data_IF_802519301505
#
_entry.id   IF_802519301505
#
_cell.length_a   1.000
_cell.length_b   1.000
_cell.length_c   1.000
_cell.angle_alpha   90.00
_cell.angle_beta   90.00
_cell.angle_gamma   90.00
#
_symmetry.space_group_name_H-M   'P 1'
#
loop_
_entity.id
_entity.type
_entity.pdbx_description
1 polymer ?
#
# COMPACT_ATOMS: atom_id res chain seq x y z
N UNK A 1 5.56 27.16 -57.82
CA UNK A 1 5.91 25.93 -57.11
C UNK A 1 5.82 26.54 -55.57
N UNK A 2 5.88 28.10 -55.34
CA UNK A 2 6.07 27.85 -53.79
C UNK A 2 4.85 27.65 -52.95
N UNK A 3 3.83 28.03 -53.65
CA UNK A 3 2.82 28.12 -52.99
C UNK A 3 1.95 26.36 -51.89
N UNK A 4 2.43 25.45 -52.57
CA UNK A 4 2.81 24.32 -51.39
C UNK A 4 3.31 24.31 -50.64
N UNK A 5 4.22 24.81 -50.04
CA UNK A 5 5.42 25.09 -48.76
C UNK A 5 4.90 25.47 -47.85
N UNK A 6 3.71 26.65 -47.62
CA UNK A 6 3.34 27.38 -46.97
C UNK A 6 2.16 26.61 -46.17
N UNK A 7 1.30 26.01 -47.04
CA UNK A 7 0.43 25.17 -46.42
C UNK A 7 0.75 24.13 -45.30
N UNK A 8 1.99 23.51 -45.79
CA UNK A 8 2.80 22.22 -44.70
C UNK A 8 2.86 23.09 -43.70
N UNK A 9 3.60 24.21 -43.34
CA UNK A 9 4.37 24.95 -42.30
C UNK A 9 3.17 24.84 -41.65
N UNK A 10 2.43 25.70 -42.24
CA UNK A 10 0.88 26.05 -41.15
C UNK A 10 0.19 25.25 -41.02
N UNK A 11 0.10 23.79 -41.40
CA UNK A 11 -0.62 22.80 -40.98
C UNK A 11 0.19 21.79 -39.67
N UNK A 12 1.42 22.05 -40.11
CA UNK A 12 2.68 21.53 -38.83
C UNK A 12 2.58 22.69 -37.41
N UNK A 13 2.02 23.69 -37.64
CA UNK A 13 2.03 25.02 -36.41
C UNK A 13 0.59 24.71 -36.11
N UNK A 14 -0.14 24.12 -36.55
CA UNK A 14 -1.23 24.26 -36.35
C UNK A 14 -1.18 22.47 -35.18
N UNK A 15 -0.95 21.46 -36.10
CA UNK A 15 -0.79 20.15 -34.93
C UNK A 15 -0.02 20.71 -34.01
N UNK A 16 0.88 21.14 -33.78
CA UNK A 16 1.63 21.46 -32.61
C UNK A 16 0.63 22.77 -31.38
N UNK A 17 -0.20 23.59 -31.86
CA UNK A 17 -0.86 24.20 -31.42
C UNK A 17 -2.32 23.71 -30.83
N UNK A 18 -2.30 22.59 -31.12
CA UNK A 18 -3.70 21.49 -30.40
C UNK A 18 -3.10 21.51 -29.60
N UNK A 19 -3.63 21.80 -28.45
CA UNK A 19 -3.53 21.13 -26.47
C UNK A 19 -3.15 19.50 -26.79
N UNK A 20 -2.19 19.28 -25.80
CA UNK A 20 -2.87 17.77 -25.50
C UNK A 20 -3.80 17.91 -24.79
N UNK A 21 -4.59 16.53 -25.25
CA UNK A 21 -5.89 16.49 -24.56
C UNK A 21 -5.42 16.07 -23.06
N UNK A 22 -6.16 17.59 -22.71
CA UNK A 22 -6.49 17.52 -21.13
C UNK A 22 -6.57 16.14 -20.55
N UNK A 23 -5.44 15.55 -19.75
CA UNK A 23 -5.47 14.51 -18.82
C UNK A 23 -6.66 14.66 -18.24
N UNK A 24 -7.49 13.81 -18.79
CA UNK A 24 -9.09 13.63 -17.98
C UNK A 24 -9.19 13.58 -16.72
N UNK A 25 -9.32 14.55 -15.89
CA UNK A 25 -9.37 14.99 -14.56
C UNK A 25 -8.97 13.63 -13.76
N UNK A 26 -7.93 13.60 -12.90
CA UNK A 26 -7.71 12.81 -12.19
C UNK A 26 -9.36 12.50 -11.21
N UNK A 27 -10.03 11.90 -11.32
CA UNK A 27 -11.25 11.32 -10.05
C UNK A 27 -10.61 11.86 -8.92
N UNK A 28 -11.90 12.87 -8.09
CA UNK A 28 -11.30 13.21 -7.09
C UNK A 28 -11.47 12.23 -6.19
N UNK A 29 -10.67 11.85 -4.85
CA UNK A 29 -10.69 10.56 -3.76
C UNK A 29 -11.64 10.17 -3.63
N UNK A 30 -11.30 8.49 -4.29
CA UNK A 30 -12.76 7.59 -3.75
C UNK A 30 -13.95 7.52 -4.07
N UNK A 31 -14.63 7.04 -4.87
CA UNK A 31 -15.97 7.01 -4.73
C UNK A 31 -16.30 6.26 -3.67
N UNK A 32 -17.58 6.11 -3.25
CA UNK A 32 -18.37 5.17 -2.28
C UNK A 32 -18.09 4.27 -2.75
N UNK A 33 -18.03 3.51 -3.78
CA UNK A 33 -17.93 2.37 -4.22
C UNK A 33 -16.78 1.65 -4.41
N UNK A 34 -15.40 2.81 -4.27
CA UNK A 34 -13.64 2.27 -4.29
C UNK A 34 -13.86 2.20 -2.13
N UNK A 35 -14.50 2.52 -1.33
CA UNK A 35 -14.42 2.36 -0.07
C UNK A 35 -15.35 1.04 0.13
N UNK A 36 -16.41 0.95 -0.37
CA UNK A 36 -16.74 -0.26 -0.24
C UNK A 36 -15.50 -1.36 -0.33
N UNK A 37 -15.13 -2.00 -1.72
CA UNK A 37 -14.64 -2.66 -2.16
C UNK A 37 -13.45 -2.85 -1.51
N UNK A 38 -12.52 -1.67 -1.08
CA UNK A 38 -11.56 -1.84 -0.46
C UNK A 38 -11.90 -1.93 1.40
N UNK A 39 -12.94 -1.68 1.94
CA UNK A 39 -13.60 -2.24 3.16
C UNK A 39 -13.83 -3.98 2.94
N UNK A 40 -14.92 -4.11 2.11
CA UNK A 40 -14.43 -5.89 1.58
C UNK A 40 -13.60 -6.76 1.59
N UNK A 41 -12.64 -6.19 0.58
CA UNK A 41 -11.06 -6.67 0.59
C UNK A 41 -10.48 -6.72 1.69
N UNK A 42 -10.20 -5.71 2.93
CA UNK A 42 -9.60 -6.01 3.84
C UNK A 42 -10.50 -6.98 4.87
N UNK A 43 -11.66 -6.76 4.99
CA UNK A 43 -12.48 -7.74 5.85
C UNK A 43 -12.51 -9.02 5.36
N UNK A 44 -12.61 -9.55 4.18
CA UNK A 44 -12.05 -10.73 3.71
C UNK A 44 -10.91 -11.17 3.90
N UNK A 45 -9.82 -10.68 3.36
CA UNK A 45 -8.46 -10.70 3.94
C UNK A 45 -7.98 -10.97 5.89
N UNK A 46 -8.65 -10.25 5.85
CA UNK A 46 -8.66 -10.10 8.02
C UNK A 46 -9.08 -11.68 8.12
N UNK A 47 -10.35 -11.71 8.39
CA UNK A 47 -10.92 -13.13 8.16
C UNK A 47 -10.25 -14.28 7.95
N UNK A 48 -9.86 -14.54 6.81
CA UNK A 48 -9.00 -15.65 6.14
C UNK A 48 -7.29 -15.59 6.86
N UNK A 49 -7.02 -14.48 7.42
CA UNK A 49 -5.29 -14.03 7.92
C UNK A 49 -5.54 -15.11 9.55
N UNK A 50 -7.05 -14.56 9.73
CA UNK A 50 -6.87 -15.04 11.41
C UNK A 50 -7.47 -15.97 11.21
N UNK A 51 -7.88 -16.76 10.68
CA UNK A 51 -8.57 -18.18 10.55
C UNK A 51 -7.24 -19.25 10.18
N UNK A 52 -6.41 -18.84 9.50
CA UNK A 52 -5.05 -19.95 9.03
C UNK A 52 -4.31 -18.81 10.06
N UNK A 53 -4.18 -17.92 11.11
CA UNK A 53 -3.36 -17.53 11.97
C UNK A 53 -2.70 -18.79 12.72
N UNK A 54 -1.55 -19.33 13.34
CA UNK A 54 -0.81 -20.21 13.87
C UNK A 54 -1.21 -19.58 15.32
N UNK A 55 -2.20 -20.89 16.23
CA UNK A 55 -2.63 -20.46 17.53
C UNK A 55 -1.39 -20.23 18.73
N UNK A 56 0.24 -20.37 18.29
CA UNK A 56 0.67 -20.11 19.28
C UNK A 56 2.43 -19.69 18.45
N UNK A 57 3.31 -19.63 19.29
CA UNK A 57 5.04 -19.67 18.28
C UNK A 57 5.24 -20.21 17.97
N UNK A 58 5.03 -20.06 16.51
CA UNK A 58 5.92 -20.66 15.74
C UNK A 58 7.40 -21.13 15.62
N UNK A 59 7.93 -22.13 15.10
CA UNK A 59 9.60 -22.13 15.10
C UNK A 59 10.14 -21.09 14.09
N UNK A 60 11.60 -21.29 13.98
CA UNK A 60 11.99 -20.29 13.24
C UNK A 60 12.21 -19.17 13.97
N UNK A 61 11.70 -17.40 12.95
CA UNK A 61 12.23 -16.62 13.36
C UNK A 61 11.16 -15.90 14.47
N UNK A 62 9.54 -16.80 14.61
CA UNK A 62 8.74 -15.61 14.91
C UNK A 62 8.86 -15.64 16.76
N UNK A 63 9.54 -16.92 17.66
CA UNK A 63 9.69 -16.31 18.39
C UNK A 63 10.69 -15.43 19.19
N UNK A 64 11.29 -15.30 17.79
CA UNK A 64 12.60 -13.76 18.08
C UNK A 64 11.97 -12.59 17.74
N UNK A 65 11.57 -12.51 16.83
CA UNK A 65 10.74 -11.24 16.64
C UNK A 65 9.38 -11.03 17.66
N UNK A 66 9.15 -12.35 18.29
CA UNK A 66 8.01 -12.13 19.25
C UNK A 66 8.63 -11.33 20.31
N UNK A 67 9.60 -11.69 20.69
CA UNK A 67 10.71 -11.10 21.98
C UNK A 67 11.52 -10.39 21.35
N UNK A 68 11.60 -9.38 20.57
CA UNK A 68 12.20 -8.25 19.72
C UNK A 68 10.93 -7.38 19.79
N UNK A 69 9.88 -7.60 20.03
CA UNK A 69 8.74 -6.40 19.44
C UNK A 69 8.65 -5.87 21.01
N UNK A 70 8.64 -7.27 21.57
CA UNK A 70 7.94 -7.40 23.07
C UNK A 70 9.14 -6.19 24.17
N UNK A 71 10.62 -6.43 23.30
CA UNK A 71 11.62 -5.64 24.10
C UNK A 71 11.67 -4.53 23.60
N UNK A 72 11.87 -4.00 22.73
CA UNK A 72 11.82 -2.73 21.49
C UNK A 72 13.33 -3.18 21.04
N UNK A 73 13.67 -4.60 20.99
CA UNK A 73 14.97 -5.16 20.37
C UNK A 73 15.02 -5.35 18.57
N UNK A 74 16.23 -5.25 18.40
CA UNK A 74 16.48 -5.71 16.99
C UNK A 74 16.41 -7.42 16.61
N UNK A 75 15.84 -8.15 15.62
CA UNK A 75 15.87 -10.07 15.50
C UNK A 75 17.46 -9.66 14.94
N UNK A 76 17.42 -8.84 13.87
CA UNK A 76 18.06 -9.46 12.31
C UNK A 76 18.22 -7.29 12.28
N UNK A 77 20.02 -7.44 11.72
CA UNK A 77 20.34 -6.31 11.05
C UNK A 77 19.71 -6.49 9.46
N UNK A 78 19.37 -4.90 9.19
CA UNK A 78 19.45 -3.78 9.87
C UNK A 78 18.27 -3.33 10.88
N UNK A 79 17.56 -4.01 11.13
CA UNK A 79 16.07 -3.94 12.17
C UNK A 79 14.46 -3.72 11.40
N UNK A 80 13.41 -3.52 12.05
CA UNK A 80 12.11 -3.48 11.71
C UNK A 80 11.43 -2.53 12.64
N UNK A 81 12.32 -1.13 12.54
CA UNK A 81 12.10 -0.35 13.56
C UNK A 81 10.41 0.17 13.96
N UNK A 82 9.48 0.55 12.65
CA UNK A 82 8.43 0.91 12.93
C UNK A 82 7.62 -0.26 12.81
N UNK A 83 7.52 -1.84 12.73
CA UNK A 83 6.79 -3.19 12.75
C UNK A 83 7.05 -3.16 14.21
N UNK A 84 8.60 -3.15 15.24
CA UNK A 84 8.77 -3.64 16.30
C UNK A 84 7.64 -2.41 16.66
N UNK A 85 7.79 -0.82 16.67
CA UNK A 85 7.05 -0.30 17.60
C UNK A 85 5.99 -0.42 17.36
N UNK A 86 4.95 -0.74 15.89
CA UNK A 86 3.57 -1.01 16.20
C UNK A 86 3.02 -2.66 16.80
N UNK A 87 4.14 -3.70 16.89
CA UNK A 87 4.08 -4.85 17.63
C UNK A 87 3.67 -4.41 19.05
N UNK A 88 5.01 -3.95 19.38
CA UNK A 88 5.41 -3.48 20.73
C UNK A 88 3.87 -2.64 21.49
N UNK A 89 3.34 -2.01 21.02
CA UNK A 89 1.98 -1.50 21.37
C UNK A 89 1.14 -2.48 21.07
N UNK A 90 1.06 -3.17 20.00
CA UNK A 90 0.00 -3.99 20.30
C UNK A 90 -0.12 -5.31 21.50
N UNK A 91 1.35 -6.01 21.77
CA UNK A 91 1.54 -6.64 22.71
C UNK A 91 1.22 -6.09 24.19
N UNK A 92 0.86 -5.04 24.40
CA UNK A 92 0.16 -4.31 25.45
C UNK A 92 -1.68 -4.51 25.54
N UNK A 93 -2.33 -4.62 24.64
CA UNK A 93 -3.50 -4.89 24.39
C UNK A 93 -3.42 -6.50 25.48
N UNK A 94 -4.37 -6.40 26.29
CA UNK A 94 -4.25 -7.62 27.43
C UNK A 94 -5.47 -8.46 27.17
N UNK A 95 -4.98 -9.17 25.52
CA UNK A 95 -6.45 -9.95 24.77
C UNK A 95 -5.06 -11.13 24.57
N UNK A 96 -5.54 -12.37 24.45
CA UNK A 96 -4.46 -13.52 24.19
C UNK A 96 -3.79 -13.59 24.40
N UNK A 97 -2.55 -14.34 23.63
CA UNK A 97 -1.42 -14.58 23.85
C UNK A 97 -0.54 -13.18 23.10
N UNK A 98 0.69 -12.89 23.29
CA UNK A 98 1.12 -12.14 22.80
C UNK A 98 1.56 -12.94 21.52
N UNK A 99 1.12 -13.52 21.18
CA UNK A 99 1.60 -14.42 19.54
C UNK A 99 0.59 -13.72 18.80
N UNK A 100 -0.58 -14.14 19.41
CA UNK A 100 -1.70 -13.42 18.41
C UNK A 100 -2.26 -11.58 17.91
N UNK A 101 -1.28 -11.33 18.79
CA UNK A 101 -1.94 -9.39 18.70
C UNK A 101 -0.18 -8.75 18.30
#
# INVERSE_FOLDING_TARGET
MALRRASHVQRQKEAIRKPLPAANGTTPLSSQAEVLCAGAVFLVALVVYSWTLAPTVTLTDSGELILAAYGLGVAHPPGFPLWVMLAHLASLVPVGSVAVR
#
